data_IF_878078867783
#
_entry.id   IF_878078867783
#
_cell.length_a   1.000
_cell.length_b   1.000
_cell.length_c   1.000
_cell.angle_alpha   90.00
_cell.angle_beta   90.00
_cell.angle_gamma   90.00
#
_symmetry.space_group_name_H-M   'P 1'
#
loop_
_entity.id
_entity.type
_entity.pdbx_description
1 polymer ?
#
# COMPACT_ATOMS: atom_id res chain seq x y z
N UNK A 1 17.04 11.91 20.84
CA UNK A 1 16.71 12.47 19.19
C UNK A 1 15.84 13.04 19.03
N UNK A 2 14.53 13.01 20.22
CA UNK A 2 13.20 13.49 20.09
C UNK A 2 12.95 13.41 22.03
N UNK A 3 13.55 14.41 22.45
CA UNK A 3 13.27 14.44 24.31
C UNK A 3 12.17 14.51 24.59
N UNK A 4 11.43 14.70 24.28
CA UNK A 4 9.86 15.16 24.60
C UNK A 4 8.79 13.98 23.85
N UNK A 5 9.64 12.82 23.32
CA UNK A 5 8.87 11.85 22.65
C UNK A 5 8.04 11.44 23.49
N UNK A 6 6.83 10.97 23.52
CA UNK A 6 6.33 9.92 24.55
C UNK A 6 6.67 8.80 24.10
N UNK A 7 7.36 7.27 24.74
CA UNK A 7 7.59 6.23 24.15
C UNK A 7 6.71 5.46 25.10
N UNK A 8 5.65 4.61 23.90
CA UNK A 8 5.36 3.12 24.46
C UNK A 8 5.35 2.22 24.01
N UNK A 9 6.09 1.28 24.78
CA UNK A 9 6.63 0.00 24.26
C UNK A 9 5.53 -0.95 24.65
N UNK A 10 4.37 -1.56 23.62
CA UNK A 10 3.57 -2.38 23.87
C UNK A 10 3.01 -2.61 22.12
N UNK A 11 2.15 -3.51 22.21
CA UNK A 11 1.47 -4.41 20.64
C UNK A 11 0.26 -2.95 20.50
N UNK A 12 0.23 -2.59 18.70
CA UNK A 12 -0.23 -1.58 18.68
C UNK A 12 -2.11 -1.70 19.01
N UNK A 13 -2.75 -3.16 19.11
CA UNK A 13 -3.83 -3.63 19.52
C UNK A 13 -3.96 -2.91 21.07
N UNK A 14 -2.78 -2.68 21.59
CA UNK A 14 -3.13 -2.39 22.73
C UNK A 14 -3.32 -0.83 23.09
N UNK A 15 -2.59 -0.09 21.89
CA UNK A 15 -2.67 1.55 22.68
C UNK A 15 -4.40 1.76 22.38
N UNK A 16 -3.85 2.84 23.52
CA UNK A 16 -5.54 3.74 23.74
C UNK A 16 -5.22 5.12 22.96
N UNK A 17 -4.77 5.44 21.99
CA UNK A 17 -4.65 6.77 21.31
C UNK A 17 -6.34 7.08 21.09
N UNK A 18 -6.84 8.16 20.96
CA UNK A 18 -8.24 9.11 21.04
C UNK A 18 -8.63 8.75 19.42
N UNK A 19 -9.75 8.34 19.07
CA UNK A 19 -9.66 8.59 17.93
C UNK A 19 -9.87 9.86 17.34
N UNK A 20 -9.51 10.10 15.92
CA UNK A 20 -9.40 11.70 15.62
C UNK A 20 -8.74 13.05 16.58
N UNK A 21 -7.72 12.16 16.90
CA UNK A 21 -6.45 12.86 17.82
C UNK A 21 -5.60 13.19 17.23
N UNK A 22 -5.17 12.23 16.29
CA UNK A 22 -3.40 12.38 15.46
C UNK A 22 -3.86 13.45 14.47
N UNK A 23 -2.90 14.45 14.33
CA UNK A 23 -2.06 15.14 12.83
C UNK A 23 -1.66 14.32 11.89
N UNK A 24 -1.03 13.59 12.30
CA UNK A 24 -0.05 12.52 11.72
C UNK A 24 0.17 11.59 11.82
N UNK A 25 0.34 10.23 11.03
CA UNK A 25 0.55 8.74 11.67
C UNK A 25 1.43 8.47 10.00
N UNK A 26 2.64 8.22 10.62
CA UNK A 26 3.35 7.31 9.98
C UNK A 26 3.78 6.49 10.43
N UNK A 27 3.71 4.83 9.44
CA UNK A 27 3.89 3.20 10.28
C UNK A 27 4.57 2.93 8.87
N UNK A 28 5.49 2.02 9.37
CA UNK A 28 6.16 1.17 8.61
C UNK A 28 5.07 -0.33 8.93
N UNK A 29 4.08 -0.51 8.33
CA UNK A 29 3.20 -1.57 8.66
C UNK A 29 3.56 -3.24 7.96
N UNK A 30 3.61 -4.07 9.58
CA UNK A 30 4.04 -5.63 9.34
C UNK A 30 3.10 -6.04 8.13
N UNK A 31 4.25 -6.78 7.60
CA UNK A 31 4.40 -7.66 6.71
C UNK A 31 4.56 -8.96 6.76
N UNK A 32 3.52 -9.29 7.83
CA UNK A 32 3.41 -11.02 8.39
C UNK A 32 1.96 -11.61 7.65
N UNK A 33 2.33 -12.55 7.53
CA UNK A 33 0.53 -12.84 6.93
C UNK A 33 0.36 -14.06 8.15
N UNK A 34 -0.66 -14.27 8.29
CA UNK A 34 -1.47 -15.38 8.81
C UNK A 34 -1.60 -14.92 10.55
N UNK A 35 -1.00 -13.69 11.10
CA UNK A 35 -0.95 -13.36 12.46
C UNK A 35 -2.32 -12.69 12.88
N UNK A 36 -3.16 -13.22 13.54
CA UNK A 36 -4.49 -12.72 13.75
C UNK A 36 -4.60 -11.57 14.81
N UNK A 37 -5.22 -10.62 14.92
CA UNK A 37 -5.04 -9.54 15.94
C UNK A 37 -6.53 -9.71 16.96
N UNK A 38 -6.37 -9.28 17.76
CA UNK A 38 -7.58 -9.03 18.89
C UNK A 38 -7.29 -7.37 19.64
N UNK A 39 -8.01 -6.98 19.22
CA UNK A 39 -7.94 -5.75 20.23
C UNK A 39 -8.36 -5.48 21.03
N UNK A 40 -8.00 -5.20 22.45
CA UNK A 40 -8.81 -4.95 23.75
C UNK A 40 -9.19 -3.84 24.19
N UNK A 41 -9.35 -2.74 23.34
CA UNK A 41 -8.96 -1.56 23.77
C UNK A 41 -10.49 -0.74 23.27
N UNK A 42 -10.46 -0.52 22.34
CA UNK A 42 -12.08 0.47 21.78
C UNK A 42 -12.00 0.47 20.11
N UNK A 43 -11.61 -0.59 19.79
CA UNK A 43 -10.70 -0.78 17.99
C UNK A 43 -11.60 -2.36 18.12
N UNK A 44 -12.35 -3.25 18.76
CA UNK A 44 -12.41 -4.17 18.90
C UNK A 44 -13.20 -4.95 17.54
N UNK A 45 -14.32 -3.84 16.81
CA UNK A 45 -14.93 -3.90 15.43
C UNK A 45 -13.98 -3.75 14.64
N UNK A 46 -13.17 -3.19 14.42
CA UNK A 46 -11.98 -3.00 13.30
C UNK A 46 -10.58 -4.34 13.67
N UNK A 47 -10.44 -5.45 14.20
CA UNK A 47 -10.02 -6.27 14.96
C UNK A 47 -10.80 -7.58 14.08
N UNK A 48 -12.25 -7.31 14.33
CA UNK A 48 -13.28 -8.23 13.71
C UNK A 48 -13.28 -8.04 12.11
N UNK A 49 -13.48 -6.93 12.13
CA UNK A 49 -13.45 -6.31 10.30
C UNK A 49 -12.04 -6.87 9.45
N UNK A 50 -11.41 -6.46 10.26
CA UNK A 50 -9.71 -7.11 9.59
C UNK A 50 -9.17 -7.60 10.64
N UNK A 51 -9.10 -9.28 10.23
CA UNK A 51 -8.49 -10.04 11.25
C UNK A 51 -6.96 -10.22 10.72
N UNK A 52 -6.37 -9.96 9.91
CA UNK A 52 -4.61 -9.72 9.75
C UNK A 52 -4.17 -8.41 9.72
N UNK A 53 -3.08 -8.75 10.37
CA UNK A 53 -2.75 -7.56 11.71
C UNK A 53 -2.05 -6.16 10.34
N UNK A 54 -1.73 -6.35 9.21
CA UNK A 54 -1.37 -5.41 8.20
C UNK A 54 -2.44 -4.96 8.05
N UNK A 55 -3.69 -5.05 7.85
CA UNK A 55 -4.99 -4.11 7.34
C UNK A 55 -5.77 -3.73 8.64
N UNK A 56 -5.54 -4.45 9.68
CA UNK A 56 -5.96 -3.91 11.19
C UNK A 56 -5.17 -2.52 11.44
N UNK A 57 -3.54 -2.69 11.35
CA UNK A 57 -2.71 -1.67 11.55
C UNK A 57 -3.17 -0.13 10.77
N UNK A 58 -3.75 -0.66 9.47
CA UNK A 58 -3.56 0.75 9.32
C UNK A 58 -5.41 1.25 8.87
N UNK A 59 -6.24 0.41 9.14
CA UNK A 59 -7.61 1.05 9.70
C UNK A 59 -7.55 1.67 10.77
N UNK A 60 -6.52 0.77 12.23
CA UNK A 60 -6.35 1.27 13.51
C UNK A 60 -5.73 3.12 13.37
N UNK A 61 -4.92 3.51 12.23
CA UNK A 61 -4.21 4.25 12.38
C UNK A 61 -5.14 5.42 11.88
N UNK A 62 -5.65 5.08 10.42
CA UNK A 62 -7.06 6.17 9.89
C UNK A 62 -7.70 5.91 10.59
N UNK A 63 -8.27 5.49 11.46
CA UNK A 63 -9.42 5.86 12.60
C UNK A 63 -8.72 7.07 13.92
N UNK A 64 -7.22 6.46 13.95
CA UNK A 64 -6.89 7.89 14.83
C UNK A 64 -6.46 9.15 14.46
N UNK A 65 -6.44 9.65 12.69
CA UNK A 65 -6.42 10.70 11.89
C UNK A 65 -7.84 11.62 12.34
N UNK A 66 -7.22 12.95 13.01
CA UNK A 66 -8.57 13.96 12.38
C UNK A 66 -8.66 14.74 11.74
N UNK A 67 -10.21 15.52 11.46
CA UNK A 67 -9.85 15.87 9.98
C UNK A 67 -8.85 16.52 9.40
N UNK A 68 -8.78 16.41 8.25
CA UNK A 68 -7.91 16.87 7.46
C UNK A 68 -5.90 16.09 7.46
N UNK A 69 -6.51 15.27 9.13
CA UNK A 69 -5.19 14.96 9.28
C UNK A 69 -4.34 13.75 8.18
N UNK A 70 -3.07 13.55 8.42
CA UNK A 70 -2.29 12.80 7.32
C UNK A 70 -2.03 11.19 7.95
N UNK A 71 -2.29 9.72 7.16
CA UNK A 71 -1.39 9.29 7.12
C UNK A 71 -0.49 8.71 5.81
N UNK A 72 0.61 8.07 6.73
CA UNK A 72 1.55 7.61 5.54
C UNK A 72 2.19 6.03 6.44
N UNK A 73 1.56 5.47 5.24
CA UNK A 73 1.99 4.21 5.29
C UNK A 73 3.29 3.51 4.25
N UNK A 74 4.17 2.92 5.08
CA UNK A 74 5.21 1.72 4.21
C UNK A 74 4.17 0.60 4.39
N UNK A 75 4.00 -0.20 3.17
CA UNK A 75 2.56 -1.53 3.22
C UNK A 75 3.20 -2.01 2.41
N UNK A 76 3.17 -3.40 2.01
CA UNK A 76 3.12 -4.37 0.95
C UNK A 76 2.16 -4.03 -0.04
N UNK A 77 2.54 -4.22 -1.34
CA UNK A 77 1.81 -4.09 -2.73
C UNK A 77 0.59 -4.52 -2.55
N UNK A 78 0.34 -5.63 -1.92
CA UNK A 78 -0.86 -6.06 -1.31
C UNK A 78 -1.77 -5.60 -0.91
N UNK A 79 -1.39 -3.71 -0.23
CA UNK A 79 -2.73 -3.18 0.21
C UNK A 79 -3.96 -2.49 -1.16
N UNK A 80 -2.43 -1.93 -2.24
CA UNK A 80 -3.35 -1.42 -3.52
C UNK A 80 -3.92 -2.52 -4.30
N UNK A 81 -2.93 -3.84 -4.28
CA UNK A 81 -3.31 -4.91 -5.23
C UNK A 81 -4.15 -5.89 -5.10
N UNK A 82 -4.48 -6.30 -3.91
CA UNK A 82 -5.44 -6.92 -3.30
C UNK A 82 -6.63 -6.74 -2.54
N UNK A 83 -6.15 -5.67 -1.30
CA UNK A 83 -6.91 -5.25 0.00
C UNK A 83 -8.07 -4.89 -0.29
N UNK A 84 -9.14 -5.29 -1.48
CA UNK A 84 -10.21 -4.58 -1.54
C UNK A 84 -10.85 -3.99 -0.64
N UNK A 85 -11.33 -4.93 0.23
CA UNK A 85 -12.24 -4.43 1.36
C UNK A 85 -11.75 -3.34 2.11
N UNK A 86 -10.15 -3.42 2.37
CA UNK A 86 -9.70 -2.53 3.46
C UNK A 86 -9.74 -1.12 2.41
N UNK A 87 -9.56 -0.98 1.08
CA UNK A 87 -9.66 0.24 0.15
C UNK A 87 -11.08 0.98 0.32
N UNK A 88 -11.74 -0.10 0.05
CA UNK A 88 -13.43 0.54 0.46
C UNK A 88 -13.92 1.06 1.49
N UNK A 89 -13.22 0.28 2.54
CA UNK A 89 -13.26 0.52 4.01
C UNK A 89 -12.78 2.58 4.47
N UNK A 90 -11.98 2.32 3.78
CA UNK A 90 -11.00 3.74 3.96
C UNK A 90 -12.09 4.95 3.50
N UNK A 91 -12.48 4.56 2.10
CA UNK A 91 -12.45 5.67 1.57
C UNK A 91 -14.32 5.69 1.95
N UNK A 92 -14.80 4.69 2.28
CA UNK A 92 -16.38 4.72 3.30
C UNK A 92 -16.46 5.01 4.69
N UNK A 93 -16.47 3.89 5.55
CA UNK A 93 -16.42 3.99 6.52
C UNK A 93 -14.95 4.74 7.66
N UNK A 94 -14.33 4.95 7.11
CA UNK A 94 -12.48 5.02 7.37
C UNK A 94 -13.12 6.82 7.00
N UNK A 95 -13.85 7.16 6.27
CA UNK A 95 -14.05 8.75 5.99
C UNK A 95 -12.63 9.32 5.63
N UNK A 96 -12.20 8.73 4.62
CA UNK A 96 -11.10 9.36 4.28
C UNK A 96 -10.22 9.01 2.95
N UNK A 97 -9.38 9.47 1.89
CA UNK A 97 -8.90 9.67 0.73
C UNK A 97 -7.62 9.05 0.63
N UNK A 98 -7.63 7.76 -0.41
CA UNK A 98 -6.17 8.09 -0.76
C UNK A 98 -5.32 9.20 -1.71
N UNK A 99 -4.44 9.99 -1.54
CA UNK A 99 -4.13 11.37 -2.08
C UNK A 99 -2.57 10.82 -2.47
N UNK A 100 -2.02 10.11 -2.76
CA UNK A 100 -0.58 9.54 -3.31
C UNK A 100 -0.48 8.04 -3.02
N UNK A 101 0.14 7.42 -3.62
CA UNK A 101 0.76 5.84 -3.66
C UNK A 101 2.19 6.31 -4.76
N UNK A 102 2.80 5.37 -3.93
CA UNK A 102 4.43 5.37 -4.69
C UNK A 102 5.01 4.02 -4.10
N UNK A 103 5.37 3.33 -5.78
CA UNK A 103 5.96 1.53 -5.40
C UNK A 103 7.41 1.48 -5.56
N UNK A 104 8.00 1.13 -4.25
CA UNK A 104 9.10 0.94 -4.21
C UNK A 104 9.76 -0.55 -5.02
N UNK A 105 10.96 -0.76 -5.22
CA UNK A 105 10.98 -2.10 -6.22
C UNK A 105 11.44 -2.46 -4.80
N UNK A 106 11.50 -4.06 -5.36
CA UNK A 106 11.87 -5.39 -4.06
C UNK A 106 13.28 -5.66 -3.90
N UNK A 107 14.27 -4.61 -3.68
CA UNK A 107 15.80 -4.40 -3.47
C UNK A 107 15.26 -3.28 -2.32
N UNK A 108 14.47 -2.71 -2.06
CA UNK A 108 14.39 -1.23 -1.04
C UNK A 108 15.05 -1.92 0.74
N UNK A 109 14.46 -2.96 0.73
CA UNK A 109 14.62 -3.55 2.35
C UNK A 109 15.60 -4.57 2.06
N UNK A 110 16.92 -4.77 2.24
CA UNK A 110 17.72 -5.71 2.20
C UNK A 110 17.36 -6.95 2.89
N UNK A 111 17.20 -8.11 2.25
CA UNK A 111 17.05 -9.39 2.58
C UNK A 111 15.46 -10.19 2.37
N UNK A 112 14.51 -9.41 1.80
CA UNK A 112 12.91 -9.49 1.95
C UNK A 112 12.63 -10.07 0.54
N UNK A 113 13.09 -9.04 -0.82
CA UNK A 113 12.70 -9.49 -2.04
C UNK A 113 11.06 -8.68 -2.16
N UNK A 114 10.83 -7.85 -1.33
CA UNK A 114 9.51 -7.66 -1.15
C UNK A 114 8.95 -6.46 -1.83
N UNK A 115 7.70 -6.51 -2.43
CA UNK A 115 7.60 -4.96 -3.52
C UNK A 115 6.86 -4.45 -2.51
N UNK A 116 6.77 -2.92 -2.08
CA UNK A 116 6.53 -2.21 -1.23
C UNK A 116 5.78 -1.09 -1.73
N UNK A 117 4.68 -0.10 -1.26
CA UNK A 117 4.24 0.95 -1.35
C UNK A 117 4.05 1.59 -0.23
N UNK A 118 4.66 3.26 -0.37
CA UNK A 118 4.30 4.13 0.47
C UNK A 118 2.98 4.85 -0.11
N UNK A 119 1.83 4.45 0.95
CA UNK A 119 0.34 4.65 0.87
C UNK A 119 0.21 6.38 1.39
N UNK A 120 -0.13 7.41 0.85
CA UNK A 120 -0.60 8.67 1.47
C UNK A 120 -2.49 9.14 1.94
N UNK A 121 -2.82 8.73 3.03
CA UNK A 121 -3.99 9.06 2.89
C UNK A 121 -4.26 9.81 3.57
N UNK A 122 -5.44 10.94 3.33
CA UNK A 122 -6.36 12.04 4.00
C UNK A 122 -7.44 11.78 4.60
N UNK A 123 -7.73 12.37 5.99
CA UNK A 123 -8.46 11.97 6.52
C UNK A 123 -9.56 13.50 5.59
N UNK A 124 -10.86 13.25 5.49
CA UNK A 124 -11.47 14.25 5.15
C UNK A 124 -11.79 15.43 6.07
N UNK A 125 -12.23 16.71 5.37
CA UNK A 125 -12.81 17.60 6.28
C UNK A 125 -14.74 17.67 6.10
N UNK A 126 -15.36 17.63 6.85
CA UNK A 126 -16.92 17.92 7.29
C UNK A 126 -17.20 16.32 6.31
N UNK A 127 -16.72 16.06 6.11
CA UNK A 127 -17.06 14.38 5.23
C UNK A 127 -16.42 14.61 3.71
N UNK A 128 -16.20 15.71 3.40
CA UNK A 128 -15.96 16.19 1.89
C UNK A 128 -14.61 15.65 1.01
N UNK A 129 -14.77 14.98 -0.23
CA UNK A 129 -13.59 14.66 -0.52
C UNK A 129 -12.50 15.42 -1.08
N UNK A 130 -11.29 14.82 -0.33
CA UNK A 130 -9.99 15.86 -1.30
C UNK A 130 -10.12 15.75 -2.66
N UNK A 131 -9.75 17.41 -2.96
CA UNK A 131 -9.24 17.59 -3.77
C UNK A 131 -8.12 16.85 -5.09
N UNK A 132 -7.36 16.36 -3.96
CA UNK A 132 -6.08 15.78 -4.51
C UNK A 132 -6.55 13.85 -4.57
N UNK A 133 -8.04 13.49 -4.42
CA UNK A 133 -7.83 12.14 -4.21
C UNK A 133 -7.56 11.13 -5.54
N UNK A 134 -7.01 10.50 -5.71
CA UNK A 134 -6.51 9.77 -6.27
C UNK A 134 -7.53 8.27 -5.92
N UNK A 135 -7.90 7.57 -7.58
CA UNK A 135 -8.10 6.57 -7.84
C UNK A 135 -7.90 5.14 -7.34
N UNK A 136 -7.93 4.49 -6.21
CA UNK A 136 -7.04 2.97 -6.28
C UNK A 136 -8.36 2.11 -6.33
N UNK A 137 -9.16 2.18 -6.64
CA UNK A 137 -10.45 0.86 -6.61
C UNK A 137 -10.37 0.27 -7.62
N UNK A 138 -9.68 -0.19 -8.75
CA UNK A 138 -9.55 -0.56 -9.77
C UNK A 138 -7.65 -1.23 -9.82
N UNK A 139 -7.89 -2.86 -10.02
CA UNK A 139 -6.88 -3.53 -9.97
C UNK A 139 -7.35 -4.54 -12.11
N UNK A 140 -6.72 -3.45 -12.50
CA UNK A 140 -6.20 -3.73 -14.22
C UNK A 140 -5.45 -5.13 -14.53
N UNK A 141 -5.37 -5.80 -15.76
CA UNK A 141 -3.78 -6.14 -15.98
C UNK A 141 -3.75 -5.41 -17.35
N UNK A 142 -2.21 -4.88 -17.10
CA UNK A 142 -1.41 -4.47 -18.42
C UNK A 142 -1.43 -5.14 -19.15
N UNK A 143 -0.34 -6.33 -18.89
CA UNK A 143 0.10 -7.37 -19.76
C UNK A 143 -0.27 -8.65 -20.03
N UNK A 144 -0.56 -8.89 -20.95
CA UNK A 144 -0.81 -10.57 -20.87
C UNK A 144 0.66 -10.97 -21.33
N UNK A 145 1.31 -12.25 -20.85
CA UNK A 145 2.52 -12.59 -21.24
C UNK A 145 2.22 -14.02 -21.06
N UNK A 146 2.77 -14.46 -22.29
CA UNK A 146 2.58 -15.66 -22.79
C UNK A 146 4.29 -16.47 -21.92
N UNK A 147 3.81 -17.87 -21.50
CA UNK A 147 5.15 -18.39 -20.85
C UNK A 147 5.03 -19.81 -21.36
N UNK A 148 5.89 -20.50 -21.40
CA UNK A 148 6.06 -21.50 -21.97
C UNK A 148 5.76 -23.16 -20.19
N UNK A 149 4.96 -23.55 -19.95
CA UNK A 149 4.49 -24.34 -19.15
C UNK A 149 5.66 -25.10 -18.69
N UNK A 150 6.75 -25.37 -19.66
CA UNK A 150 7.64 -26.88 -19.43
C UNK A 150 6.72 -28.05 -20.14
N UNK A 151 5.23 -28.03 -20.19
CA UNK A 151 4.69 -29.39 -20.93
C UNK A 151 4.69 -29.68 -21.97
N UNK A 152 4.02 -30.44 -22.37
CA UNK A 152 3.71 -30.94 -23.96
C UNK A 152 2.74 -31.77 -24.16
N UNK A 153 1.86 -31.47 -25.20
CA UNK A 153 0.87 -31.93 -25.34
C UNK A 153 0.89 -32.75 -27.31
N UNK A 154 0.62 -33.60 -27.07
CA UNK A 154 0.58 -33.82 -28.57
C UNK A 154 -0.63 -33.22 -29.44
N UNK A 155 -0.19 -32.76 -30.51
CA UNK A 155 -1.38 -32.37 -31.69
C UNK A 155 -1.34 -32.84 -32.49
N UNK A 156 -2.05 -33.38 -32.91
CA UNK A 156 -1.87 -34.11 -34.29
C UNK A 156 -0.71 -35.02 -34.52
N UNK A 157 -0.42 -36.11 -33.71
CA UNK A 157 0.73 -36.63 -33.82
C UNK A 157 2.31 -35.44 -33.18
N UNK A 158 1.84 -34.31 -33.34
CA UNK A 158 3.59 -33.95 -33.17
C UNK A 158 3.69 -33.03 -31.43
N UNK A 159 4.44 -33.20 -30.69
CA UNK A 159 4.32 -32.63 -29.34
C UNK A 159 4.62 -31.24 -29.33
N UNK A 160 3.55 -30.69 -28.68
CA UNK A 160 3.79 -28.83 -29.16
C UNK A 160 3.87 -28.76 -27.55
N UNK A 161 4.50 -27.47 -27.20
CA UNK A 161 4.59 -27.17 -25.46
C UNK A 161 3.28 -26.22 -25.89
N UNK A 162 3.17 -26.30 -24.39
CA UNK A 162 1.86 -25.73 -23.51
C UNK A 162 1.92 -24.49 -23.32
N UNK A 163 1.79 -23.02 -23.97
CA UNK A 163 2.06 -22.19 -23.88
C UNK A 163 0.55 -21.31 -22.76
N UNK A 164 0.80 -20.92 -21.88
CA UNK A 164 0.18 -20.38 -21.19
C UNK A 164 0.08 -18.68 -21.14
N UNK A 165 -1.23 -17.80 -20.98
CA UNK A 165 -1.68 -16.58 -20.83
C UNK A 165 -1.46 -16.25 -19.53
N UNK A 166 -0.77 -15.19 -18.82
CA UNK A 166 -0.87 -14.77 -17.22
C UNK A 166 -1.23 -13.33 -17.60
N UNK A 167 -1.61 -12.70 -16.79
CA UNK A 167 -2.16 -11.50 -16.76
C UNK A 167 -1.16 -10.91 -15.57
N UNK A 168 -0.71 -9.86 -15.77
CA UNK A 168 -0.31 -8.97 -14.90
C UNK A 168 -1.04 -7.96 -14.14
N UNK A 169 -1.93 -8.06 -12.94
CA UNK A 169 -2.83 -7.43 -12.61
C UNK A 169 -2.21 -6.79 -11.10
N UNK A 170 -1.96 -5.73 -11.20
CA UNK A 170 -1.65 -4.64 -10.67
C UNK A 170 -3.07 -3.37 -10.30
N UNK A 171 -2.52 -2.30 -9.87
CA UNK A 171 -3.44 -1.22 -8.96
C UNK A 171 -3.48 -0.63 -10.32
N UNK A 172 -4.50 0.04 -11.47
CA UNK A 172 -4.62 0.73 -12.21
C UNK A 172 -3.86 2.49 -11.94
N UNK A 173 -4.23 2.88 -11.05
CA UNK A 173 -3.20 4.07 -10.97
C UNK A 173 -1.99 4.09 -10.95
N UNK A 174 -0.72 2.92 -10.71
CA UNK A 174 0.15 3.11 -11.45
C UNK A 174 0.21 2.57 -12.80
N UNK A 175 -0.82 2.37 -13.26
CA UNK A 175 -0.71 1.64 -15.14
C UNK A 175 -0.43 3.54 -15.56
N UNK A 176 -1.90 4.11 -14.84
CA UNK A 176 -1.87 5.46 -15.12
C UNK A 176 -0.59 6.70 -14.95
N UNK A 177 0.17 6.04 -13.70
CA UNK A 177 0.99 6.94 -13.32
C UNK A 177 2.15 6.24 -12.90
N UNK A 178 3.04 5.74 -14.58
CA UNK A 178 4.23 5.20 -14.16
C UNK A 178 5.27 5.43 -13.59
N UNK A 179 5.65 6.92 -13.37
CA UNK A 179 6.56 7.84 -12.59
C UNK A 179 6.55 7.42 -11.10
N UNK A 180 5.49 6.92 -10.59
CA UNK A 180 4.73 7.16 -9.20
C UNK A 180 6.12 5.24 -8.96
N UNK A 181 6.41 4.95 -10.04
CA UNK A 181 6.97 2.91 -10.01
C UNK A 181 8.15 3.33 -9.75
N UNK A 182 9.41 3.11 -9.09
CA UNK A 182 10.35 2.70 -9.08
C UNK A 182 10.88 1.84 -9.87
N UNK A 183 10.92 1.27 -10.96
CA UNK A 183 11.55 -0.26 -11.54
C UNK A 183 9.96 -0.02 -12.41
N UNK A 184 10.19 -1.49 -12.64
CA UNK A 184 9.00 -2.28 -13.94
C UNK A 184 8.97 -3.71 -13.32
N UNK A 185 7.75 -4.09 -13.33
CA UNK A 185 6.74 -5.24 -13.04
C UNK A 185 6.92 -6.51 -13.66
N UNK A 186 7.43 -7.22 -13.42
CA UNK A 186 7.54 -8.55 -13.73
C UNK A 186 7.32 -9.91 -13.03
N UNK A 187 7.06 -10.99 -13.44
CA UNK A 187 7.02 -12.08 -12.46
C UNK A 187 7.89 -12.75 -11.95
N UNK A 188 7.78 -13.00 -10.87
CA UNK A 188 8.97 -13.48 -10.05
C UNK A 188 8.83 -14.83 -10.39
N UNK A 189 10.24 -16.12 -10.20
CA UNK A 189 9.91 -17.55 -10.01
C UNK A 189 10.70 -17.98 -9.09
N UNK A 190 10.15 -19.34 -8.65
CA UNK A 190 11.14 -19.76 -7.02
C UNK A 190 12.29 -20.20 -7.96
N UNK A 191 13.44 -20.14 -6.91
CA UNK A 191 14.45 -20.48 -7.22
C UNK A 191 14.68 -21.72 -8.14
N UNK A 192 15.01 -22.07 -8.96
CA UNK A 192 15.11 -22.97 -10.08
C UNK A 192 14.32 -23.70 -10.90
N UNK A 193 12.97 -23.00 -10.74
CA UNK A 193 11.64 -23.00 -11.58
C UNK A 193 11.76 -21.54 -12.50
N UNK A 194 11.92 -21.80 -13.59
CA UNK A 194 11.54 -20.46 -14.88
C UNK A 194 10.30 -20.64 -15.58
N UNK A 195 9.44 -21.61 -15.30
CA UNK A 195 8.35 -21.87 -15.33
C UNK A 195 6.68 -21.36 -14.57
N UNK A 196 6.85 -21.48 -14.01
CA UNK A 196 5.88 -21.21 -12.91
C UNK A 196 6.33 -19.69 -12.21
N UNK A 197 5.74 -18.99 -12.49
CA UNK A 197 5.69 -17.53 -11.65
C UNK A 197 4.44 -17.50 -10.79
N UNK A 198 5.36 -17.44 -9.27
CA UNK A 198 4.92 -17.53 -8.13
C UNK A 198 4.06 -16.26 -7.28
N UNK A 199 4.83 -15.05 -8.07
CA UNK A 199 4.26 -13.38 -7.75
C UNK A 199 5.00 -12.68 -8.97
N UNK A 200 4.44 -11.67 -8.53
CA UNK A 200 4.83 -9.92 -9.37
C UNK A 200 5.55 -9.24 -8.70
N UNK A 201 6.68 -8.88 -9.00
CA UNK A 201 7.41 -7.60 -8.23
C UNK A 201 8.19 -6.46 -8.95
N UNK A 202 8.62 -5.39 -8.33
CA UNK A 202 9.00 -4.20 -9.18
C UNK A 202 10.34 -4.55 -9.30
N UNK A 203 10.92 -4.71 -10.03
CA UNK A 203 12.16 -4.53 -10.21
C UNK A 203 13.56 -3.25 -10.54
N UNK A 204 14.16 -3.01 -10.05
CA UNK A 204 14.74 -1.73 -10.44
C UNK A 204 15.15 -1.15 -11.93
N UNK A 205 14.21 0.26 -11.85
CA UNK A 205 15.22 0.36 -13.87
C UNK A 205 16.43 0.95 -13.04
N UNK A 206 17.66 0.64 -14.61
CA UNK A 206 18.81 0.98 -14.81
C UNK A 206 18.86 2.53 -14.53
N UNK A 207 18.46 2.84 -15.02
CA UNK A 207 18.42 4.63 -15.74
C UNK A 207 18.59 5.69 -14.39
N UNK A 208 17.39 4.89 -13.53
CA UNK A 208 16.93 6.17 -12.95
C UNK A 208 16.78 5.42 -10.95
N UNK A 209 17.51 6.39 -10.75
CA UNK A 209 17.59 5.98 -8.70
C UNK A 209 16.20 5.92 -8.12
N UNK A 210 15.55 5.48 -7.04
CA UNK A 210 14.37 5.26 -6.95
C UNK A 210 13.97 6.71 -5.34
N UNK A 211 15.55 7.31 -5.15
CA UNK A 211 15.70 8.07 -4.05
C UNK A 211 15.39 9.37 -4.79
N UNK A 212 15.82 9.42 -6.07
CA UNK A 212 15.40 10.74 -6.97
C UNK A 212 13.70 10.64 -7.62
N UNK A 213 13.69 9.58 -7.87
CA UNK A 213 11.94 9.13 -8.24
C UNK A 213 10.57 9.54 -6.74
N UNK A 214 11.25 9.44 -5.68
CA UNK A 214 10.41 9.36 -4.31
C UNK A 214 10.53 11.01 -3.96
N UNK A 215 12.07 11.62 -3.96
CA UNK A 215 12.03 13.00 -4.04
C UNK A 215 11.21 13.71 -4.84
N UNK A 216 11.32 13.46 -6.27
CA UNK A 216 9.68 13.80 -7.26
C UNK A 216 8.73 13.69 -6.61
N UNK A 217 8.26 12.64 -6.33
CA UNK A 217 7.07 12.48 -5.66
C UNK A 217 6.58 13.29 -4.25
N UNK A 218 7.58 13.24 -3.84
CA UNK A 218 7.53 14.12 -3.06
C UNK A 218 7.22 15.79 -3.17
N UNK A 219 8.05 16.22 -3.83
CA UNK A 219 7.84 16.91 -4.55
C UNK A 219 6.62 17.73 -5.23
N UNK A 220 6.04 16.56 -5.54
CA UNK A 220 4.43 16.50 -6.00
C UNK A 220 3.51 17.25 -4.96
N UNK A 221 3.77 17.17 -3.86
CA UNK A 221 2.73 17.51 -2.28
C UNK A 221 2.90 18.99 -2.21
N UNK A 222 2.41 19.78 -3.04
CA UNK A 222 2.67 21.26 -2.28
C UNK A 222 1.96 21.27 -0.91
N UNK A 223 3.16 22.31 0.28
CA UNK A 223 2.50 22.60 1.29
C UNK A 223 1.36 23.61 1.59
N UNK A 224 1.05 23.97 0.43
CA UNK A 224 -0.40 24.66 0.21
C UNK A 224 -1.94 23.80 -0.04
N UNK A 225 -1.44 22.60 -0.79
CA UNK A 225 -2.65 21.88 -0.77
C UNK A 225 -2.73 20.92 0.83
N UNK A 226 -2.00 21.08 1.49
CA UNK A 226 -1.89 20.52 2.58
C UNK A 226 -2.50 20.92 4.22
N UNK A 227 -2.00 22.72 3.92
CA UNK A 227 -1.81 23.27 4.85
C UNK A 227 -2.55 24.28 5.28
N UNK A 228 -3.92 23.97 4.91
CA UNK A 228 -4.56 24.89 6.03
C UNK A 228 -4.62 24.32 7.68
N UNK A 229 -3.58 24.85 8.22
CA UNK A 229 -3.97 24.89 10.12
C UNK A 229 -4.93 25.68 10.02
N UNK A 230 -6.02 25.37 10.88
CA UNK A 230 -7.42 25.92 11.68
C UNK A 230 -6.19 26.59 12.83
N UNK A 231 -5.74 27.27 12.81
CA UNK A 231 -4.55 28.16 13.72
C UNK A 231 -5.61 28.69 15.04
N UNK A 232 -7.09 28.41 14.73
CA UNK A 232 -8.15 28.62 16.16
C UNK A 232 -7.75 27.64 17.40
N UNK A 233 -6.91 26.91 17.17
CA UNK A 233 -7.26 25.70 18.45
C UNK A 233 -5.97 25.41 19.47
N UNK A 234 -4.90 26.60 20.05
CA UNK A 234 -4.33 26.12 20.85
C UNK A 234 -4.53 27.79 21.62
N UNK A 235 -5.51 27.98 22.19
CA UNK A 235 -5.55 29.01 23.05
C UNK A 235 -6.27 27.80 24.56
N UNK A 236 -5.36 27.74 25.27
CA UNK A 236 -5.65 27.24 26.85
C UNK A 236 -4.70 26.45 27.45
#
# INVERSE_FOLDING_TARGET
LYPDAKVEIQGFEQTRIPNGSVDLAITNVPFVTGLRVNDITGDKDLSKKFHNIHDFCIAKNVRKLREGGLGIFITSNGTLDNSKKLRDWIVSEGGSDFVGAFRMHNKTFGGTGVTSDIVVIRKRVNGQKSVHAIDVSDVSGERMTEYDTGETRKVKGKETPVIKQLSMDYNRYFIEHPENMAGEMHFAFEKGDTFRPTSKSLYPKQDKKQEDMLSEFVRSFSAEEFGERNTELVTD
#
